data_IF_235237808593
#
_entry.id   IF_235237808593
#
_cell.length_a   1.000
_cell.length_b   1.000
_cell.length_c   1.000
_cell.angle_alpha   90.00
_cell.angle_beta   90.00
_cell.angle_gamma   90.00
#
_symmetry.space_group_name_H-M   'P 1'
#
loop_
_entity.id
_entity.type
_entity.pdbx_description
1 polymer ?
#
# COMPACT_ATOMS: atom_id res chain seq x y z
N UNK A 1 -7.67 -1.35 5.60
CA UNK A 1 -8.15 -2.75 5.86
C UNK A 1 -9.84 -3.16 6.00
N UNK A 2 -10.70 -2.59 6.48
CA UNK A 2 -11.83 -2.53 6.02
C UNK A 2 -12.28 -2.17 5.41
N UNK A 3 -11.99 -1.15 4.16
CA UNK A 3 -12.49 -0.98 2.80
C UNK A 3 -12.18 -2.12 1.98
N UNK A 4 -11.22 -2.48 1.95
CA UNK A 4 -11.12 -3.40 1.58
C UNK A 4 -11.51 -5.07 1.63
N UNK A 5 -11.88 -5.05 3.19
CA UNK A 5 -12.60 -6.45 3.29
C UNK A 5 -13.99 -6.14 2.66
N UNK A 6 -14.62 -4.90 2.93
CA UNK A 6 -15.95 -4.50 2.64
C UNK A 6 -15.88 -5.06 0.76
N UNK A 7 -14.89 -4.18 -0.13
CA UNK A 7 -15.18 -4.61 -1.52
C UNK A 7 -14.79 -6.04 -2.19
N UNK A 8 -13.92 -6.95 -1.19
CA UNK A 8 -13.91 -7.87 -1.70
C UNK A 8 -15.17 -8.77 -1.26
N UNK A 9 -15.74 -8.76 -0.72
CA UNK A 9 -17.45 -9.10 -1.20
C UNK A 9 -18.01 -8.99 -1.89
N UNK A 10 -18.36 -7.86 -2.39
CA UNK A 10 -18.82 -7.56 -3.64
C UNK A 10 -18.28 -8.19 -4.70
N UNK A 11 -16.81 -7.52 -4.88
CA UNK A 11 -15.93 -7.71 -6.30
C UNK A 11 -14.88 -9.22 -6.19
N UNK A 12 -15.25 -9.83 -5.19
CA UNK A 12 -14.59 -11.05 -5.04
C UNK A 12 -13.11 -11.39 -5.27
N UNK A 13 -12.37 -10.22 -4.66
CA UNK A 13 -10.94 -10.22 -4.96
C UNK A 13 -10.12 -11.81 -4.25
N UNK A 14 -9.03 -12.08 -5.22
CA UNK A 14 -8.69 -13.36 -5.03
C UNK A 14 -7.09 -12.96 -4.60
N UNK A 15 -6.44 -12.06 -5.15
CA UNK A 15 -4.85 -11.31 -5.04
C UNK A 15 -5.15 -9.94 -5.00
N UNK A 16 -3.76 -9.74 -3.92
CA UNK A 16 -3.96 -8.53 -3.62
C UNK A 16 -2.31 -8.46 -3.22
N UNK A 17 -1.87 -7.63 -4.03
CA UNK A 17 -0.56 -6.78 -3.31
C UNK A 17 -0.52 -5.59 -2.35
N UNK A 18 0.50 -5.93 -1.05
CA UNK A 18 0.89 -4.57 -0.35
C UNK A 18 2.01 -4.01 -0.67
N UNK A 19 2.38 -2.89 -0.44
CA UNK A 19 2.97 -2.01 -1.21
C UNK A 19 3.83 -1.36 -0.42
N UNK A 20 5.49 -1.68 0.24
CA UNK A 20 5.44 -0.85 1.16
C UNK A 20 5.25 -1.13 2.61
N UNK A 21 5.05 -2.75 2.60
CA UNK A 21 4.41 -3.68 3.59
C UNK A 21 5.36 -3.52 5.43
N UNK A 22 6.36 -3.04 5.12
CA UNK A 22 6.70 -2.61 6.86
C UNK A 22 6.51 -3.95 7.49
N UNK A 23 6.02 -4.02 8.87
CA UNK A 23 5.79 -5.19 9.43
C UNK A 23 4.54 -5.83 9.35
N UNK A 24 4.11 -5.90 8.21
CA UNK A 24 3.04 -6.83 7.77
C UNK A 24 1.48 -6.26 8.47
N UNK A 25 1.26 -5.46 8.76
CA UNK A 25 0.25 -5.48 9.23
C UNK A 25 -0.84 -5.22 8.53
N UNK A 26 -0.93 -4.97 7.34
CA UNK A 26 -1.93 -4.94 5.93
C UNK A 26 -2.19 -6.49 5.35
N UNK A 27 -1.59 -6.85 5.34
CA UNK A 27 -1.47 -8.32 4.35
C UNK A 27 -1.68 -9.31 5.57
N UNK A 28 -1.75 -9.25 6.82
CA UNK A 28 -1.63 -10.02 7.52
C UNK A 28 -3.29 -9.76 8.21
N UNK A 29 -3.78 -8.67 8.24
CA UNK A 29 -4.75 -8.27 8.37
C UNK A 29 -6.29 -8.73 7.31
N UNK A 30 -5.19 -8.55 6.00
CA UNK A 30 -6.61 -9.43 4.65
C UNK A 30 -6.00 -10.84 5.14
N UNK A 31 -5.35 -11.24 5.59
CA UNK A 31 -5.38 -12.96 5.34
C UNK A 31 -5.99 -13.50 6.20
N UNK A 32 -6.28 -12.84 7.67
CA UNK A 32 -6.94 -13.17 8.98
C UNK A 32 -8.21 -12.85 8.75
N UNK A 33 -8.99 -11.69 8.21
CA UNK A 33 -9.83 -11.71 8.47
C UNK A 33 -10.52 -11.62 6.55
N UNK A 34 -10.24 -11.88 5.95
CA UNK A 34 -10.25 -11.39 4.09
C UNK A 34 -10.31 -13.72 3.65
N UNK A 35 -10.39 -13.37 2.35
CA UNK A 35 -10.49 -14.51 1.71
C UNK A 35 -10.13 -14.42 0.40
N UNK A 36 -8.35 -14.35 0.52
CA UNK A 36 -7.45 -13.95 -0.28
C UNK A 36 -7.07 -15.52 -0.62
N UNK A 37 -6.73 -15.56 -2.05
CA UNK A 37 -6.69 -16.74 -2.67
C UNK A 37 -4.65 -16.57 -2.76
N UNK A 38 -4.63 -15.38 -2.41
CA UNK A 38 -2.62 -14.92 -2.80
C UNK A 38 -2.48 -13.70 -2.43
N UNK A 39 -1.83 -13.55 -1.11
CA UNK A 39 -1.39 -12.19 -0.38
C UNK A 39 0.10 -12.01 -1.06
N UNK A 40 0.63 -11.12 -1.91
CA UNK A 40 1.67 -10.33 -2.02
C UNK A 40 2.41 -9.39 -1.16
N UNK A 41 2.93 -9.49 -0.75
CA UNK A 41 3.84 -8.01 0.21
C UNK A 41 5.20 -7.53 -0.64
N UNK A 42 5.52 -6.37 -0.47
CA UNK A 42 7.09 -5.87 -1.02
C UNK A 42 6.95 -4.63 -0.08
N UNK A 43 8.46 -4.94 0.17
CA UNK A 43 9.78 -4.04 0.81
C UNK A 43 10.72 -3.80 0.71
N UNK A 44 11.40 -2.11 0.20
CA UNK A 44 13.19 -2.01 -0.37
C UNK A 44 13.64 -2.40 1.38
N UNK A 45 13.43 -2.70 2.36
CA UNK A 45 13.87 -3.32 3.44
C UNK A 45 13.86 -4.45 3.81
N UNK A 46 14.90 -4.99 3.71
CA UNK A 46 15.00 -6.62 4.15
C UNK A 46 14.77 -6.72 5.33
N UNK A 47 15.38 -6.18 5.96
CA UNK A 47 14.63 -5.93 7.82
C UNK A 47 13.30 -5.98 8.10
N UNK A 48 12.76 -4.87 7.30
CA UNK A 48 10.66 -4.92 7.51
C UNK A 48 10.74 -6.28 7.17
N UNK A 49 11.07 -7.24 6.34
CA UNK A 49 10.47 -8.35 5.40
C UNK A 49 10.66 -8.91 6.54
N UNK A 50 11.80 -9.00 7.32
CA UNK A 50 12.25 -10.49 8.12
C UNK A 50 11.23 -9.90 9.38
N UNK A 51 10.67 -8.56 10.34
CA UNK A 51 9.49 -8.25 10.96
C UNK A 51 8.12 -8.87 10.04
N UNK A 52 7.95 -8.61 8.91
CA UNK A 52 6.80 -9.03 8.00
C UNK A 52 6.63 -10.07 8.76
N UNK A 53 7.68 -11.47 7.82
CA UNK A 53 7.60 -12.89 7.62
C UNK A 53 7.26 -13.68 9.00
N UNK A 54 7.90 -12.96 9.74
CA UNK A 54 8.18 -13.05 11.67
C UNK A 54 6.80 -13.12 12.03
N UNK A 55 5.76 -11.81 11.99
CA UNK A 55 4.77 -11.81 12.34
C UNK A 55 3.61 -12.52 11.55
N UNK A 56 3.82 -12.96 10.17
CA UNK A 56 2.84 -13.95 9.55
C UNK A 56 3.17 -15.18 9.89
N UNK A 57 4.31 -15.70 10.09
CA UNK A 57 4.27 -16.78 10.94
C UNK A 57 3.50 -16.86 12.26
N UNK A 58 3.45 -15.98 12.88
CA UNK A 58 2.69 -16.20 14.66
C UNK A 58 1.52 -16.04 14.21
N UNK A 59 1.15 -15.23 13.11
CA UNK A 59 -0.71 -15.22 12.89
C UNK A 59 -1.07 -16.54 12.02
N UNK A 60 -0.21 -17.04 11.38
CA UNK A 60 -1.01 -17.98 10.74
C UNK A 60 -0.78 -17.88 9.59
N UNK A 61 -0.41 -17.13 8.88
CA UNK A 61 -1.14 -16.32 7.25
C UNK A 61 0.12 -16.63 6.76
N UNK A 62 -0.55 -17.05 5.44
CA UNK A 62 0.29 -17.51 4.47
C UNK A 62 0.35 -15.79 3.32
N UNK A 63 1.74 -15.25 3.02
CA UNK A 63 2.12 -14.03 2.28
C UNK A 63 3.55 -14.22 1.54
N UNK A 64 3.51 -14.20 0.36
CA UNK A 64 4.62 -14.26 -0.75
C UNK A 64 5.21 -13.18 -0.30
N UNK A 65 6.62 -12.28 0.25
CA UNK A 65 6.77 -11.57 0.41
C UNK A 65 8.38 -11.55 -0.50
N UNK A 66 8.30 -10.22 -1.12
CA UNK A 66 9.41 -10.02 -2.02
C UNK A 66 10.17 -8.39 -1.65
N UNK A 67 11.92 -8.39 -1.32
CA UNK A 67 12.27 -7.50 -1.39
C UNK A 67 12.36 -6.51 -2.99
N UNK A 68 11.67 -5.68 -2.81
CA UNK A 68 11.49 -5.01 -4.08
C UNK A 68 11.33 -3.29 -3.85
N UNK A 69 12.02 -2.58 -4.91
CA UNK A 69 11.36 -1.16 -5.00
C UNK A 69 10.37 -1.20 -5.59
N UNK A 70 9.37 -0.64 -5.22
CA UNK A 70 7.37 -1.06 -5.66
C UNK A 70 7.32 -2.33 -6.89
N UNK A 71 7.59 -2.65 -7.67
CA UNK A 71 7.07 -3.28 -8.54
C UNK A 71 8.15 -4.21 -9.07
N UNK A 72 9.62 -3.83 -8.91
CA UNK A 72 11.17 -3.79 -10.06
C UNK A 72 11.18 -5.21 -9.48
N UNK A 73 11.10 -5.98 -8.42
CA UNK A 73 11.36 -7.73 -8.62
C UNK A 73 10.25 -8.31 -8.38
N UNK A 74 9.11 -7.97 -8.67
CA UNK A 74 8.16 -8.63 -8.52
C UNK A 74 8.01 -9.87 -9.47
N UNK A 75 7.40 -11.12 -9.47
CA UNK A 75 6.87 -12.36 -10.50
C UNK A 75 6.34 -11.63 -11.80
N UNK A 76 6.96 -11.91 -13.16
CA UNK A 76 6.24 -11.31 -14.22
C UNK A 76 5.18 -12.09 -14.43
N UNK A 77 4.30 -12.91 -13.74
CA UNK A 77 3.05 -13.58 -13.85
C UNK A 77 1.88 -12.51 -13.19
N UNK A 78 2.56 -11.71 -12.31
CA UNK A 78 1.58 -10.85 -11.82
C UNK A 78 1.27 -9.69 -12.73
N UNK A 79 1.88 -9.87 -14.00
CA UNK A 79 1.48 -8.29 -14.23
C UNK A 79 0.12 -8.77 -15.20
N UNK A 80 -1.13 -8.02 -14.85
CA UNK A 80 -2.34 -7.38 -15.30
C UNK A 80 -2.86 -9.09 -15.01
N UNK A 81 -2.72 -8.95 -13.41
CA UNK A 81 -3.62 -10.37 -13.14
C UNK A 81 -4.05 -10.00 -11.34
N UNK A 82 -3.49 -9.09 -11.22
CA UNK A 82 -3.41 -8.52 -9.71
C UNK A 82 -5.30 -8.02 -9.95
N UNK A 83 -6.18 -8.33 -8.50
CA UNK A 83 -7.47 -7.67 -8.19
C UNK A 83 -7.00 -6.77 -7.42
N UNK A 84 -6.41 -6.71 -6.83
CA UNK A 84 -6.28 -5.41 -5.74
C UNK A 84 -4.62 -4.83 -5.55
N UNK A 85 -4.18 -3.50 -5.41
CA UNK A 85 -2.87 -3.16 -4.92
C UNK A 85 -3.69 -2.51 -3.82
N UNK A 86 -2.78 -2.15 -2.50
CA UNK A 86 -2.88 -1.73 -1.26
C UNK A 86 -1.32 -1.30 -1.03
N UNK A 87 -1.62 0.13 -0.58
CA UNK A 87 -0.18 0.70 -0.16
C UNK A 87 -0.22 1.83 1.22
N UNK A 88 0.50 2.39 1.95
CA UNK A 88 0.25 3.00 2.95
C UNK A 88 1.87 3.56 3.03
N UNK A 89 2.18 3.91 1.86
CA UNK A 89 3.59 5.18 1.19
C UNK A 89 3.88 5.95 2.28
N UNK A 90 4.73 6.10 2.42
CA UNK A 90 5.67 7.77 2.99
C UNK A 90 4.70 8.71 2.47
N UNK A 91 3.89 9.76 3.00
CA UNK A 91 3.18 10.92 2.75
C UNK A 91 3.56 12.38 2.75
N UNK A 92 4.59 12.25 3.99
CA UNK A 92 4.75 13.42 4.70
C UNK A 92 6.01 14.47 3.68
N UNK A 93 5.54 15.65 3.34
CA UNK A 93 6.24 16.64 2.96
C UNK A 93 7.63 16.68 3.22
N UNK A 94 8.68 16.62 2.34
CA UNK A 94 10.04 16.84 3.33
C UNK A 94 10.34 17.79 4.35
N UNK A 95 9.70 19.04 3.76
CA UNK A 95 9.75 20.35 4.79
C UNK A 95 8.97 20.23 6.11
N UNK A 96 7.99 19.63 6.41
CA UNK A 96 6.99 19.17 7.03
C UNK A 96 7.79 18.36 8.28
N UNK A 97 8.85 17.60 7.87
CA UNK A 97 9.79 16.79 8.54
C UNK A 97 9.76 17.39 9.84
N UNK A 98 11.13 18.06 9.70
CA UNK A 98 11.26 18.59 10.74
C UNK A 98 10.55 18.84 11.83
N UNK A 99 9.49 19.63 11.51
CA UNK A 99 8.54 19.78 12.53
C UNK A 99 7.37 18.89 13.24
N UNK A 100 8.09 17.77 13.05
CA UNK A 100 7.38 16.31 13.52
C UNK A 100 7.59 15.66 15.09
N UNK A 101 6.47 16.05 15.87
CA UNK A 101 6.87 15.67 17.36
C UNK A 101 8.70 14.51 17.53
N UNK A 102 9.11 14.47 18.56
CA UNK A 102 10.02 13.52 18.98
C UNK A 102 10.14 12.25 18.76
N UNK A 103 9.05 11.71 18.85
CA UNK A 103 8.39 10.63 19.25
C UNK A 103 8.19 9.57 17.59
N UNK A 104 7.64 10.74 17.06
CA UNK A 104 7.91 9.95 15.53
C UNK A 104 8.99 10.09 14.81
N UNK A 105 9.62 11.32 14.72
CA UNK A 105 11.11 11.84 14.26
C UNK A 105 12.23 10.74 14.35
N UNK A 106 12.20 10.37 15.75
CA UNK A 106 13.50 9.37 16.24
C UNK A 106 13.28 8.08 16.45
N UNK A 107 11.68 7.28 16.21
CA UNK A 107 11.50 6.02 16.59
C UNK A 107 10.93 5.50 15.22
N UNK A 108 11.21 6.26 13.99
CA UNK A 108 10.67 5.90 12.57
C UNK A 108 11.62 6.02 11.76
N UNK A 109 12.36 4.93 11.11
CA UNK A 109 13.13 5.50 9.73
C UNK A 109 12.69 6.52 8.67
N UNK A 110 13.53 7.45 8.32
CA UNK A 110 13.31 8.67 7.69
C UNK A 110 12.59 7.95 6.40
N UNK A 111 13.21 7.33 5.54
CA UNK A 111 12.69 6.65 4.55
C UNK A 111 10.91 5.89 4.52
N UNK A 112 10.49 6.01 5.75
CA UNK A 112 9.26 5.44 5.79
C UNK A 112 8.49 6.86 6.00
N UNK A 113 9.09 8.18 6.17
CA UNK A 113 8.52 9.04 6.31
C UNK A 113 8.41 10.04 5.15
N UNK A 114 9.49 10.03 4.54
CA UNK A 114 9.58 10.68 3.76
C UNK A 114 8.77 10.92 2.15
N UNK A 115 7.69 11.47 1.70
CA UNK A 115 6.89 11.06 0.91
C UNK A 115 7.62 11.81 -0.36
N UNK A 116 8.54 12.53 -0.16
CA UNK A 116 9.33 13.96 -1.30
C UNK A 116 8.82 15.42 -1.06
N UNK A 117 8.93 16.26 -2.15
CA UNK A 117 8.82 17.10 -1.58
C UNK A 117 7.83 18.03 -1.53
N UNK A 118 6.41 17.34 -2.18
CA UNK A 118 4.64 17.66 -1.63
C UNK A 118 4.32 16.37 -0.91
N UNK A 119 5.52 15.27 -0.66
CA UNK A 119 4.30 13.97 -0.23
C UNK A 119 3.55 13.01 -1.39
N UNK A 120 3.71 13.24 -2.40
CA UNK A 120 2.93 12.43 -3.65
C UNK A 120 4.03 11.88 -4.16
N UNK A 121 5.48 11.43 -3.99
CA UNK A 121 6.36 10.88 -5.07
C UNK A 121 5.86 9.15 -4.71
N UNK A 122 5.58 8.52 -3.83
CA UNK A 122 5.37 7.02 -4.14
C UNK A 122 4.16 7.03 -4.76
N UNK A 123 2.94 8.23 -4.34
CA UNK A 123 1.53 7.90 -5.25
C UNK A 123 1.85 7.96 -6.42
N UNK A 124 2.66 8.93 -6.99
CA UNK A 124 2.95 8.92 -8.39
C UNK A 124 3.51 7.80 -8.91
N UNK A 125 4.52 7.27 -8.34
CA UNK A 125 5.04 6.05 -9.27
C UNK A 125 4.13 4.96 -8.84
N UNK A 126 3.44 4.68 -8.02
CA UNK A 126 2.49 3.43 -7.85
C UNK A 126 1.06 3.12 -8.77
N UNK A 127 0.84 4.80 -9.07
CA UNK A 127 -0.54 4.97 -9.22
C UNK A 127 -0.17 4.56 -11.19
N UNK A 128 1.21 5.21 -11.94
CA UNK A 128 1.57 4.91 -13.29
C UNK A 128 1.84 3.65 -13.14
N UNK A 129 2.90 3.02 -12.28
CA UNK A 129 3.09 1.88 -12.93
C UNK A 129 2.32 0.44 -12.56
N UNK A 130 1.50 0.46 -11.32
CA UNK A 130 -0.25 -0.13 -10.76
C UNK A 130 -0.74 -0.70 -12.11
N UNK A 131 -0.75 0.45 -13.08
CA UNK A 131 -1.51 -0.24 -14.11
C UNK A 131 -1.39 -1.28 -15.23
N UNK A 132 -0.04 -1.35 -15.33
CA UNK A 132 0.55 -2.45 -16.11
C UNK A 132 0.62 -3.69 -15.03
N UNK A 133 0.00 -3.96 -13.28
CA UNK A 133 -0.18 -4.84 -12.81
C UNK A 133 -1.17 -5.16 -12.36
N UNK A 134 -2.49 -4.56 -12.24
CA UNK A 134 -3.69 -4.55 -12.24
C UNK A 134 -4.64 -5.17 -13.35
N UNK A 135 -5.42 -6.24 -12.94
CA UNK A 135 -6.42 -6.60 -14.34
C UNK A 135 -6.97 -5.56 -14.93
N UNK A 136 -7.88 -5.56 -15.35
CA UNK A 136 -9.27 -4.54 -16.03
C UNK A 136 -10.07 -4.91 -14.79
N UNK A 137 -10.58 -3.22 -14.67
CA UNK A 137 -11.56 -3.78 -13.28
C UNK A 137 -10.84 -3.71 -11.89
N UNK A 138 -9.83 -3.72 -12.10
CA UNK A 138 -8.52 -4.41 -10.29
C UNK A 138 -8.94 -2.52 -9.83
N UNK A 139 -8.61 -3.15 -8.47
CA UNK A 139 -8.55 -1.75 -7.67
C UNK A 139 -7.33 -1.25 -6.89
N UNK A 140 -7.09 0.01 -6.46
CA UNK A 140 -6.08 0.58 -6.30
C UNK A 140 -6.33 1.43 -4.70
N UNK A 141 -5.89 1.15 -3.90
CA UNK A 141 -6.18 1.47 -2.53
C UNK A 141 -5.06 1.94 -1.57
N UNK A 142 -5.48 3.36 -1.05
CA UNK A 142 -4.38 4.14 -0.26
C UNK A 142 -4.62 4.62 1.11
N UNK A 143 -3.81 4.52 1.88
CA UNK A 143 -3.52 5.61 3.01
C UNK A 143 -3.20 6.53 2.90
N UNK A 144 -3.68 8.19 3.23
CA UNK A 144 -3.14 9.16 2.83
C UNK A 144 -3.50 9.99 4.00
N UNK A 145 -2.35 11.49 3.87
CA UNK A 145 -2.91 12.33 4.59
C UNK A 145 -3.88 13.32 4.46
N UNK A 146 -4.09 13.45 5.62
CA UNK A 146 -5.83 14.31 5.63
C UNK A 146 -6.04 15.40 4.68
N UNK A 147 -4.78 15.80 4.39
CA UNK A 147 -5.38 17.16 3.43
C UNK A 147 -4.86 16.54 1.95
N UNK A 148 -4.19 15.46 1.57
CA UNK A 148 -4.19 15.13 0.50
C UNK A 148 -4.97 14.48 -0.84
N UNK A 149 -6.29 14.30 -0.31
CA UNK A 149 -7.43 14.34 -0.94
C UNK A 149 -7.73 13.87 -2.59
N UNK A 150 -8.03 16.09 -2.52
CA UNK A 150 -7.92 16.07 -3.99
C UNK A 150 -6.62 16.12 -4.92
N UNK A 151 -5.67 16.28 -4.43
CA UNK A 151 -4.43 16.35 -5.10
C UNK A 151 -4.26 14.59 -5.92
N UNK A 152 -4.59 13.79 -4.91
CA UNK A 152 -4.54 12.47 -5.15
C UNK A 152 -5.81 11.89 -6.13
N UNK A 153 -7.15 12.36 -5.88
CA UNK A 153 -8.13 12.31 -6.86
C UNK A 153 -7.63 12.66 -8.12
N UNK A 154 -6.80 14.17 -8.35
CA UNK A 154 -6.80 14.80 -9.95
C UNK A 154 -5.53 13.79 -10.52
N UNK A 155 -4.52 13.19 -9.79
CA UNK A 155 -3.54 12.13 -9.83
C UNK A 155 -4.31 11.26 -10.57
N UNK A 156 -5.33 10.12 -9.88
CA UNK A 156 -5.35 9.40 -10.46
C UNK A 156 -6.87 9.24 -11.58
N UNK A 157 -7.18 10.67 -11.55
CA UNK A 157 -8.10 10.62 -12.48
C UNK A 157 -7.04 10.47 -14.21
N UNK A 158 -5.89 11.60 -13.86
CA UNK A 158 -5.02 11.55 -15.05
C UNK A 158 -4.36 10.67 -15.79
N UNK A 159 -4.22 9.23 -14.72
CA UNK A 159 -3.35 8.04 -15.29
C UNK A 159 -5.01 7.51 -15.79
N UNK A 160 -6.20 7.99 -15.62
CA UNK A 160 -7.30 6.93 -16.14
C UNK A 160 -8.18 6.11 -15.04
N UNK A 161 -7.93 6.05 -13.85
CA UNK A 161 -8.41 5.67 -12.71
C UNK A 161 -9.48 6.13 -12.75
N UNK A 162 -10.97 5.38 -12.62
CA UNK A 162 -12.25 5.30 -12.09
C UNK A 162 -12.78 5.14 -10.92
N UNK A 163 -14.25 5.76 -10.61
CA UNK A 163 -14.73 5.22 -9.17
C UNK A 163 -13.77 5.88 -8.22
N UNK A 164 -13.42 6.88 -8.37
CA UNK A 164 -12.70 7.38 -6.99
C UNK A 164 -13.24 7.96 -5.66
N UNK A 165 -13.45 6.90 -4.26
CA UNK A 165 -13.17 7.52 -3.03
C UNK A 165 -12.65 7.96 -2.44
N UNK A 166 -12.75 9.07 -1.13
CA UNK A 166 -11.85 8.97 -0.27
C UNK A 166 -13.19 9.38 0.91
N UNK A 167 -12.94 8.11 1.38
CA UNK A 167 -13.32 7.98 2.76
C UNK A 167 -12.05 8.54 3.76
N UNK A 168 -12.83 9.48 5.13
CA UNK A 168 -12.09 9.38 6.16
C UNK A 168 -12.13 8.56 7.35
N UNK A 169 -11.02 8.14 8.17
CA UNK A 169 -10.85 7.10 9.07
C UNK A 169 -11.91 7.35 10.55
N UNK A 170 -11.64 6.34 11.27
CA UNK A 170 -12.55 6.97 12.70
C UNK A 170 -12.46 7.88 13.63
N UNK A 171 -11.55 8.57 13.45
CA UNK A 171 -10.83 9.88 13.88
C UNK A 171 -11.43 11.33 13.25
N UNK A 172 -11.69 11.26 11.92
CA UNK A 172 -12.08 12.67 11.31
C UNK A 172 -11.56 13.26 10.32
#
# INVERSE_FOLDING_TARGET
>A
VETILERQQTEKFKSILDIGTGSGCIPISLGHYGKFENIMAVDISQKALGYATENAVKNNIKIDFYESDLFTNLPAEWKGNLDAIVSNPPYIPKKDIEELMTEVKDFEPMNALDGGEDGLDFYRAIVEQGREWLKDGGWLFFEIGYDQGEDLRKLLQEFGYTDIEVRQDLAG
#
